data_IF_189580736890
#
_entry.id   IF_189580736890
#
_cell.length_a   1.000
_cell.length_b   1.000
_cell.length_c   1.000
_cell.angle_alpha   90.00
_cell.angle_beta   90.00
_cell.angle_gamma   90.00
#
_symmetry.space_group_name_H-M   'P 1'
#
loop_
_entity.id
_entity.type
_entity.pdbx_description
1 polymer ?
#
# COMPACT_ATOMS: atom_id res chain seq x y z
N UNK A 1 37.00 -69.91 24.45
CA UNK A 1 35.25 -68.91 24.08
C UNK A 1 35.84 -67.99 23.64
N UNK A 2 35.91 -67.67 22.76
CA UNK A 2 36.28 -66.34 21.73
C UNK A 2 35.21 -65.44 21.70
N UNK A 3 35.05 -64.42 22.85
CA UNK A 3 34.31 -63.20 22.11
C UNK A 3 34.44 -62.49 21.01
N UNK A 4 33.60 -62.61 20.46
CA UNK A 4 33.58 -61.39 19.18
C UNK A 4 32.53 -60.91 18.87
N UNK A 5 32.74 -59.48 19.89
CA UNK A 5 32.19 -58.17 19.74
C UNK A 5 31.91 -57.85 18.54
N UNK A 6 30.79 -58.07 17.62
CA UNK A 6 30.54 -57.12 16.27
C UNK A 6 30.36 -56.39 16.40
N UNK A 7 31.30 -55.27 16.46
CA UNK A 7 31.83 -53.91 16.73
C UNK A 7 30.94 -53.25 15.16
N UNK A 8 29.42 -53.43 14.96
CA UNK A 8 28.58 -52.70 13.51
C UNK A 8 29.30 -51.26 14.00
N UNK A 9 30.19 -50.81 13.12
CA UNK A 9 30.56 -49.14 13.43
C UNK A 9 29.16 -48.77 11.92
N UNK A 10 28.33 -47.98 12.79
CA UNK A 10 26.87 -46.98 12.23
C UNK A 10 28.11 -45.62 11.69
N UNK A 11 27.79 -46.23 10.39
CA UNK A 11 28.06 -44.96 9.37
C UNK A 11 27.64 -43.86 9.19
N UNK A 12 27.83 -42.84 10.05
CA UNK A 12 26.75 -41.85 10.15
C UNK A 12 27.18 -40.80 9.03
N UNK A 13 26.20 -40.54 7.80
CA UNK A 13 25.98 -39.59 6.68
C UNK A 13 25.59 -38.51 6.89
N UNK A 14 24.76 -38.38 8.19
CA UNK A 14 24.19 -36.94 9.18
C UNK A 14 24.63 -36.88 10.35
N UNK A 15 24.42 -35.97 11.12
CA UNK A 15 25.04 -35.81 12.41
C UNK A 15 23.41 -35.93 12.78
N UNK A 16 23.19 -36.74 13.89
CA UNK A 16 21.30 -36.74 14.48
C UNK A 16 21.08 -35.68 15.37
N UNK A 17 21.84 -35.17 15.57
CA UNK A 17 21.40 -34.20 16.64
C UNK A 17 21.31 -32.38 15.71
N UNK A 18 22.20 -32.32 14.33
CA UNK A 18 21.99 -30.92 13.92
C UNK A 18 21.67 -30.75 12.40
N UNK A 19 21.76 -32.29 12.20
CA UNK A 19 21.86 -32.69 10.55
C UNK A 19 22.35 -32.41 9.53
N UNK A 20 23.77 -31.68 9.99
CA UNK A 20 25.46 -31.45 9.32
C UNK A 20 25.54 -32.87 8.61
N UNK A 21 26.10 -32.59 7.24
CA UNK A 21 26.27 -33.70 6.21
C UNK A 21 27.82 -33.95 6.63
N UNK A 22 28.00 -34.98 7.02
CA UNK A 22 29.15 -35.75 7.51
C UNK A 22 29.94 -35.77 5.88
N UNK A 23 31.51 -35.85 6.34
CA UNK A 23 32.13 -35.59 4.47
C UNK A 23 31.96 -37.84 4.26
N UNK A 24 31.21 -37.67 3.32
CA UNK A 24 31.27 -39.28 2.70
C UNK A 24 32.83 -39.87 2.74
N UNK A 25 32.97 -41.06 3.77
CA UNK A 25 34.08 -41.49 3.63
C UNK A 25 35.23 -41.41 4.89
N UNK A 26 34.90 -40.81 5.32
CA UNK A 26 36.02 -40.18 7.13
C UNK A 26 35.51 -41.21 8.04
N UNK A 27 35.68 -42.49 8.16
CA UNK A 27 35.54 -43.40 9.61
C UNK A 27 35.32 -43.25 10.88
N UNK A 28 36.68 -42.15 10.94
CA UNK A 28 36.73 -41.92 12.29
C UNK A 28 36.23 -40.30 12.76
N UNK A 29 35.31 -40.08 12.31
CA UNK A 29 34.73 -39.02 12.73
C UNK A 29 34.58 -39.10 14.05
N UNK A 30 35.50 -38.70 15.31
CA UNK A 30 34.81 -38.39 16.61
C UNK A 30 33.75 -37.71 17.10
N UNK A 31 33.70 -36.81 16.71
CA UNK A 31 32.47 -35.32 16.76
C UNK A 31 32.38 -34.55 15.77
N UNK A 32 31.35 -33.85 15.89
CA UNK A 32 30.26 -33.18 14.97
C UNK A 32 31.02 -31.75 14.97
N UNK A 33 31.30 -31.74 13.46
CA UNK A 33 32.21 -30.32 13.44
C UNK A 33 31.04 -29.10 14.04
N UNK A 34 29.59 -29.08 13.57
CA UNK A 34 29.19 -27.92 13.61
C UNK A 34 28.09 -27.80 15.49
N UNK A 35 27.97 -29.00 15.78
CA UNK A 35 27.71 -28.78 17.36
C UNK A 35 28.26 -29.61 18.45
N UNK A 36 29.41 -29.93 18.12
CA UNK A 36 30.03 -30.74 19.10
C UNK A 36 29.46 -32.69 19.77
N UNK A 37 28.72 -32.86 18.61
CA UNK A 37 28.08 -34.28 19.31
C UNK A 37 29.06 -35.22 19.32
N UNK A 38 30.01 -36.00 19.81
CA UNK A 38 30.63 -37.04 20.39
C UNK A 38 29.79 -38.20 19.89
N UNK A 39 30.74 -38.57 18.23
CA UNK A 39 29.74 -40.46 18.28
C UNK A 39 29.96 -41.48 19.11
N UNK A 40 30.99 -41.13 19.42
CA UNK A 40 31.38 -42.41 20.49
C UNK A 40 30.61 -42.83 21.61
N UNK A 41 30.18 -41.58 22.43
CA UNK A 41 29.18 -41.76 23.23
C UNK A 41 27.58 -42.19 23.16
N UNK A 42 27.47 -42.17 21.75
CA UNK A 42 25.87 -42.50 20.92
C UNK A 42 25.69 -44.00 20.69
N UNK A 43 27.07 -45.08 21.20
CA UNK A 43 27.30 -46.43 21.18
C UNK A 43 26.33 -47.47 21.94
N UNK A 44 25.11 -46.50 22.42
CA UNK A 44 24.09 -47.63 23.20
C UNK A 44 22.71 -46.53 23.24
N UNK A 45 22.09 -47.89 22.48
CA UNK A 45 20.49 -47.62 21.10
C UNK A 45 19.42 -47.16 22.85
N UNK A 46 19.73 -46.43 24.09
CA UNK A 46 19.14 -46.12 24.65
C UNK A 46 18.55 -44.55 24.87
N UNK A 47 19.79 -43.67 24.13
CA UNK A 47 20.31 -42.34 24.33
C UNK A 47 19.35 -41.40 23.13
N UNK A 48 19.56 -41.88 21.93
CA UNK A 48 19.11 -41.52 20.66
C UNK A 48 17.59 -41.12 20.82
N UNK A 49 16.49 -41.05 21.53
CA UNK A 49 15.11 -40.75 21.73
C UNK A 49 15.19 -39.48 21.91
N UNK A 50 15.61 -39.64 23.35
CA UNK A 50 15.96 -38.08 24.19
C UNK A 50 16.85 -37.12 23.56
N UNK A 51 17.54 -37.20 22.85
CA UNK A 51 18.58 -36.45 21.92
C UNK A 51 18.04 -35.50 21.02
N UNK A 52 16.92 -36.07 20.05
CA UNK A 52 16.03 -35.03 19.35
C UNK A 52 15.63 -34.21 19.89
N UNK A 53 16.49 -32.67 18.64
CA UNK A 53 16.25 -31.61 19.57
C UNK A 53 14.72 -31.19 19.75
N UNK A 54 13.98 -30.56 20.58
CA UNK A 54 12.92 -30.18 20.38
C UNK A 54 12.79 -29.09 19.15
N UNK A 55 12.29 -29.31 18.26
CA UNK A 55 12.31 -28.68 16.77
C UNK A 55 11.38 -27.18 17.11
N UNK A 56 11.90 -26.61 18.48
CA UNK A 56 11.74 -24.92 19.08
C UNK A 56 12.68 -24.73 19.08
N UNK A 57 14.18 -24.89 17.93
CA UNK A 57 14.81 -24.19 17.54
C UNK A 57 13.83 -22.57 16.53
N UNK A 58 13.33 -21.53 17.70
CA UNK A 58 13.08 -20.67 17.15
C UNK A 58 13.46 -20.05 16.17
N UNK A 59 13.64 -20.24 14.86
CA UNK A 59 13.74 -19.51 13.94
C UNK A 59 14.44 -18.39 14.17
N UNK A 60 15.77 -17.77 14.53
CA UNK A 60 15.84 -16.52 14.89
C UNK A 60 15.48 -15.55 13.38
N UNK A 61 14.77 -14.61 13.23
CA UNK A 61 14.19 -14.38 11.93
C UNK A 61 15.58 -13.38 12.23
N UNK A 62 16.09 -13.58 10.98
CA UNK A 62 17.10 -12.62 10.58
C UNK A 62 16.52 -11.32 10.26
N UNK A 63 16.97 -10.23 10.86
CA UNK A 63 16.36 -9.29 10.90
C UNK A 63 17.49 -8.33 9.77
N UNK A 64 16.48 -7.27 8.86
CA UNK A 64 17.27 -6.72 7.59
C UNK A 64 18.55 -5.56 8.17
N UNK A 65 19.29 -5.66 7.55
CA UNK A 65 20.38 -4.53 7.68
C UNK A 65 20.01 -3.61 6.37
N UNK A 66 20.46 -2.13 6.81
CA UNK A 66 19.89 -1.00 6.03
C UNK A 66 20.09 -1.03 5.19
N UNK A 67 21.40 -2.01 4.08
CA UNK A 67 21.77 -2.32 3.05
C UNK A 67 20.79 -3.47 2.35
N UNK A 68 20.45 -3.93 3.22
CA UNK A 68 19.13 -5.17 2.23
C UNK A 68 18.10 -4.55 2.35
N UNK A 69 17.42 -3.10 2.66
CA UNK A 69 16.27 -2.42 3.14
C UNK A 69 16.21 -2.70 1.03
N UNK A 70 16.67 -2.07 0.67
CA UNK A 70 16.51 -1.46 -0.87
C UNK A 70 16.65 -2.90 -2.18
N UNK A 71 17.69 -3.66 -2.06
CA UNK A 71 17.82 -4.98 -2.95
C UNK A 71 17.02 -6.51 -3.11
N UNK A 72 15.89 -6.59 -2.12
CA UNK A 72 15.77 -7.54 -1.23
C UNK A 72 14.36 -8.36 -1.85
N UNK A 73 14.65 -9.28 -3.01
CA UNK A 73 13.42 -9.62 -3.61
C UNK A 73 12.40 -10.49 -2.64
N UNK A 74 12.79 -10.77 -1.60
CA UNK A 74 12.08 -12.19 -1.05
C UNK A 74 10.82 -11.36 -0.23
N UNK A 75 9.66 -12.31 -0.21
CA UNK A 75 8.38 -11.43 0.78
C UNK A 75 9.09 -11.79 2.25
N UNK A 76 8.73 -10.43 2.88
CA UNK A 76 8.63 -10.12 4.22
C UNK A 76 7.84 -10.70 5.11
N UNK A 77 6.28 -10.58 4.82
CA UNK A 77 5.36 -10.64 4.96
C UNK A 77 4.05 -11.60 4.30
N UNK A 78 3.35 -12.64 5.09
CA UNK A 78 2.94 -13.33 4.08
C UNK A 78 1.51 -12.84 3.69
N UNK A 79 0.92 -12.98 2.81
CA UNK A 79 -0.14 -12.38 2.00
C UNK A 79 -1.45 -12.10 2.98
N UNK A 80 -1.73 -12.67 4.38
CA UNK A 80 -2.60 -12.06 5.05
C UNK A 80 -2.32 -11.39 5.69
N UNK A 81 -1.14 -10.80 6.34
CA UNK A 81 -0.61 -9.90 6.59
C UNK A 81 -0.85 -8.74 6.00
N UNK A 82 -0.19 -9.15 4.80
CA UNK A 82 -0.52 -7.92 3.60
C UNK A 82 -1.98 -7.47 3.40
N UNK A 83 -2.72 -7.82 3.70
CA UNK A 83 -4.14 -7.53 3.36
C UNK A 83 -5.19 -7.71 4.99
N UNK A 84 -4.39 -7.69 5.88
CA UNK A 84 -4.99 -7.72 7.27
C UNK A 84 -4.83 -6.27 7.84
N UNK A 85 -3.79 -5.89 7.48
CA UNK A 85 -3.21 -4.77 8.64
C UNK A 85 -3.82 -3.66 8.00
N UNK A 86 -3.87 -3.17 6.67
CA UNK A 86 -4.80 -1.89 5.89
C UNK A 86 -6.13 -2.07 6.18
N UNK A 87 -6.74 -3.42 6.10
CA UNK A 87 -8.11 -3.49 6.60
C UNK A 87 -8.37 -2.88 7.70
N UNK A 88 -7.30 -3.58 8.50
CA UNK A 88 -7.82 -3.36 10.22
C UNK A 88 -7.61 -1.78 10.26
N UNK A 89 -6.67 -1.25 9.80
CA UNK A 89 -5.99 0.29 9.65
C UNK A 89 -7.53 1.56 9.40
N UNK A 90 -8.25 0.45 8.37
CA UNK A 90 -9.80 1.35 8.09
C UNK A 90 -10.99 1.00 9.26
N UNK A 91 -10.90 -0.47 9.75
CA UNK A 91 -11.94 -0.68 10.92
C UNK A 91 -11.53 0.58 12.43
N UNK A 92 -10.04 0.78 12.78
CA UNK A 92 -9.51 1.49 13.69
C UNK A 92 -9.72 2.80 13.11
N UNK A 93 -9.61 3.56 12.16
CA UNK A 93 -9.82 4.64 11.53
C UNK A 93 -11.31 5.03 12.07
N UNK A 94 -12.24 4.34 11.27
CA UNK A 94 -13.73 4.66 11.36
C UNK A 94 -13.70 4.71 13.11
N UNK A 95 -13.76 3.56 13.45
CA UNK A 95 -13.90 3.43 15.16
C UNK A 95 -13.70 4.88 15.92
N UNK A 96 -12.52 5.06 15.90
CA UNK A 96 -11.69 6.19 16.23
C UNK A 96 -12.56 7.72 15.68
N UNK A 97 -13.11 7.77 14.86
CA UNK A 97 -13.56 8.71 14.19
C UNK A 97 -15.47 8.53 14.63
N UNK A 98 -15.80 7.35 14.95
CA UNK A 98 -17.12 7.57 15.31
C UNK A 98 -16.88 7.84 16.72
N UNK A 99 -16.45 7.45 17.71
CA UNK A 99 -16.28 7.56 19.53
C UNK A 99 -16.16 9.36 18.89
N UNK A 100 -14.98 9.43 18.56
CA UNK A 100 -15.08 11.10 18.69
C UNK A 100 -16.58 11.69 18.39
N UNK A 101 -17.19 11.78 17.02
CA UNK A 101 -18.26 12.00 16.83
C UNK A 101 -19.00 11.73 17.83
N UNK A 102 -19.26 10.78 18.31
CA UNK A 102 -20.34 10.38 19.28
C UNK A 102 -20.40 11.19 20.24
N UNK A 103 -19.17 11.66 21.00
CA UNK A 103 -18.41 12.44 22.37
C UNK A 103 -19.03 13.94 21.44
N UNK A 104 -18.37 14.14 20.50
CA UNK A 104 -19.19 15.72 20.39
C UNK A 104 -20.61 16.29 20.08
N UNK A 105 -21.12 14.86 20.06
CA UNK A 105 -22.52 14.81 20.04
C UNK A 105 -23.11 15.13 20.93
N UNK A 106 -23.28 14.15 22.15
CA UNK A 106 -23.56 14.06 23.31
C UNK A 106 -23.33 15.33 24.54
N UNK A 107 -21.85 15.75 24.12
CA UNK A 107 -21.40 16.86 25.17
C UNK A 107 -22.43 17.70 24.42
N UNK A 108 -22.78 18.18 23.55
CA UNK A 108 -23.49 19.04 22.84
C UNK A 108 -22.32 20.14 22.26
N UNK A 109 -21.28 19.99 21.49
CA UNK A 109 -20.14 20.69 20.97
C UNK A 109 -20.63 20.75 19.02
N UNK A 110 -21.16 20.04 18.75
CA UNK A 110 -21.93 19.54 17.54
C UNK A 110 -22.77 19.20 17.28
N UNK A 111 -23.57 19.56 16.26
CA UNK A 111 -25.03 19.12 16.00
C UNK A 111 -24.52 18.00 14.61
N UNK A 112 -25.46 17.01 14.41
CA UNK A 112 -25.38 16.25 13.03
C UNK A 112 -25.29 16.63 11.75
N UNK A 113 -25.45 18.13 11.96
CA UNK A 113 -25.31 18.95 10.57
C UNK A 113 -23.90 19.44 10.28
N UNK A 114 -23.72 20.02 11.30
CA UNK A 114 -22.17 20.46 11.81
C UNK A 114 -20.84 19.38 11.00
N UNK A 115 -21.61 17.43 11.58
CA UNK A 115 -20.64 16.65 10.95
C UNK A 115 -20.28 17.10 9.26
N UNK A 116 -21.59 17.17 8.60
CA UNK A 116 -21.42 17.22 7.23
C UNK A 116 -20.80 18.47 6.53
N UNK A 117 -20.15 19.55 7.74
CA UNK A 117 -19.81 20.69 6.94
C UNK A 117 -18.26 20.22 6.77
N UNK A 118 -18.17 21.03 5.69
CA UNK A 118 -16.35 21.13 4.67
C UNK A 118 -15.59 21.05 5.77
N UNK A 119 -15.81 22.05 6.94
CA UNK A 119 -14.05 21.73 8.15
C UNK A 119 -14.52 20.72 9.24
N UNK A 120 -15.04 20.29 9.53
CA UNK A 120 -15.70 19.14 9.59
C UNK A 120 -14.84 18.14 9.34
N UNK A 121 -14.91 17.87 7.67
CA UNK A 121 -13.96 17.02 7.03
C UNK A 121 -12.92 17.13 6.85
N UNK A 122 -12.55 18.29 6.71
CA UNK A 122 -10.82 18.56 6.88
C UNK A 122 -10.18 18.23 8.31
N UNK A 123 -10.93 18.73 9.32
CA UNK A 123 -9.90 17.92 10.55
C UNK A 123 -10.47 16.52 10.56
N UNK A 124 -11.89 15.93 10.58
CA UNK A 124 -11.31 14.63 10.47
C UNK A 124 -10.90 13.38 9.43
N UNK A 125 -9.95 14.57 8.63
CA UNK A 125 -9.15 13.66 7.58
C UNK A 125 -8.01 13.58 8.20
N UNK A 126 -7.74 13.90 9.36
CA UNK A 126 -6.61 13.74 10.11
C UNK A 126 -6.41 12.18 10.82
N UNK A 127 -7.29 11.14 10.71
CA UNK A 127 -7.50 10.46 10.77
C UNK A 127 -7.21 9.27 10.11
N UNK A 128 -7.35 9.60 8.83
CA UNK A 128 -6.24 8.80 7.80
C UNK A 128 -4.93 8.78 8.40
N UNK A 129 -4.64 8.85 8.78
CA UNK A 129 -2.71 8.88 9.37
C UNK A 129 -2.82 7.12 10.33
N UNK A 130 -4.07 7.03 10.15
CA UNK A 130 -4.01 5.52 10.66
C UNK A 130 -3.23 4.63 9.60
N UNK A 131 -4.28 4.86 8.64
CA UNK A 131 -3.39 4.02 7.34
C UNK A 131 -1.77 4.14 7.29
N UNK A 132 -1.25 5.22 7.50
CA UNK A 132 0.56 5.40 7.45
C UNK A 132 1.24 4.20 8.90
N UNK A 133 0.43 4.63 10.31
CA UNK A 133 0.84 4.45 11.41
C UNK A 133 0.57 3.21 11.39
N UNK A 134 -0.43 2.34 11.12
CA UNK A 134 -0.33 0.60 11.39
C UNK A 134 1.02 -0.26 10.50
N UNK A 135 1.39 0.27 9.43
CA UNK A 135 1.85 -0.53 8.38
C UNK A 135 3.17 -0.18 8.81
N UNK A 136 3.65 1.34 9.44
CA UNK A 136 5.04 1.58 9.46
C UNK A 136 5.37 0.99 10.93
N UNK A 137 4.57 0.98 11.50
CA UNK A 137 4.78 0.11 13.12
C UNK A 137 5.24 -1.57 13.07
N UNK A 138 4.28 -2.04 12.21
CA UNK A 138 4.47 -3.18 11.88
C UNK A 138 5.29 -3.78 11.46
N UNK A 139 6.19 -3.10 10.18
CA UNK A 139 7.50 -3.53 9.38
C UNK A 139 8.42 -3.32 10.14
N UNK A 140 8.62 -2.58 11.44
CA UNK A 140 9.46 -2.40 12.31
C UNK A 140 10.31 -3.99 12.69
N UNK A 141 9.31 -5.07 13.04
CA UNK A 141 10.03 -5.94 13.32
C UNK A 141 10.85 -6.75 12.34
N UNK A 142 10.93 -6.32 11.08
CA UNK A 142 11.34 -7.06 10.30
C UNK A 142 12.84 -6.53 9.84
N UNK A 143 13.16 -5.78 10.93
CA UNK A 143 14.34 -4.51 10.60
C UNK A 143 15.57 -4.49 11.89
N UNK A 144 16.50 -4.09 11.58
CA UNK A 144 17.42 -4.87 12.87
C UNK A 144 17.44 -2.88 13.85
N UNK A 145 17.53 -2.08 12.86
CA UNK A 145 17.17 -0.78 13.21
C UNK A 145 15.93 0.09 13.19
N UNK A 146 15.18 -0.21 13.65
CA UNK A 146 13.75 0.18 13.29
C UNK A 146 13.23 1.52 13.56
N UNK A 147 14.15 2.18 12.91
CA UNK A 147 13.93 4.03 12.83
C UNK A 147 12.72 4.27 12.02
N UNK A 148 12.11 5.56 12.64
CA UNK A 148 11.01 6.06 11.39
C UNK A 148 11.52 5.96 9.81
N UNK A 149 12.63 6.20 9.95
CA UNK A 149 13.00 6.51 8.26
C UNK A 149 13.61 5.01 7.78
N UNK A 150 13.76 4.24 8.42
CA UNK A 150 14.40 2.85 8.25
C UNK A 150 12.97 1.83 7.55
N UNK A 151 11.81 2.23 8.46
CA UNK A 151 10.00 1.92 7.93
C UNK A 151 10.24 2.35 6.98
N UNK A 152 10.24 3.82 6.59
CA UNK A 152 9.67 4.46 5.86
C UNK A 152 10.33 4.30 4.49
N UNK A 153 11.63 3.76 4.24
CA UNK A 153 12.39 3.24 3.15
C UNK A 153 11.67 2.10 3.06
N UNK A 154 11.87 0.89 4.20
CA UNK A 154 11.28 0.17 3.78
C UNK A 154 10.06 -0.35 3.16
N UNK A 155 9.28 0.64 3.16
CA UNK A 155 7.83 0.77 2.45
C UNK A 155 7.54 1.89 0.93
N UNK A 156 8.84 2.43 0.54
CA UNK A 156 9.00 2.60 -0.55
C UNK A 156 9.15 4.59 -0.44
N UNK A 157 8.76 4.90 0.38
CA UNK A 157 9.12 6.19 0.96
C UNK A 157 10.20 6.58 1.27
N UNK A 158 10.81 8.10 0.23
CA UNK A 158 12.51 7.90 0.34
C UNK A 158 13.55 7.24 -0.30
N UNK A 159 13.36 6.07 -0.64
CA UNK A 159 14.34 5.29 -2.04
C UNK A 159 14.63 6.69 -2.43
N UNK A 160 15.94 7.46 -2.08
CA UNK A 160 17.04 8.30 -3.10
C UNK A 160 17.60 7.72 -4.06
N UNK A 161 17.64 7.73 -4.98
CA UNK A 161 19.12 6.91 -5.82
C UNK A 161 20.19 8.20 -6.07
N UNK A 162 20.97 7.80 -6.49
CA UNK A 162 22.35 8.99 -6.44
C UNK A 162 21.99 9.44 -7.73
N UNK A 163 21.14 9.62 -8.32
CA UNK A 163 20.68 9.98 -9.92
C UNK A 163 20.16 11.55 -9.78
N UNK A 164 21.25 12.57 -10.45
CA UNK A 164 20.39 13.55 -10.22
C UNK A 164 18.78 13.83 -10.94
N UNK A 165 18.52 15.20 -9.78
CA UNK A 165 16.99 15.26 -10.06
C UNK A 165 16.00 14.47 -9.92
N UNK A 166 16.37 13.01 -9.43
CA UNK A 166 15.70 11.81 -8.85
C UNK A 166 14.13 12.45 -8.30
N UNK A 167 14.00 13.15 -7.47
CA UNK A 167 12.84 13.28 -6.14
C UNK A 167 11.98 14.38 -7.78
N UNK A 168 12.75 15.25 -8.49
CA UNK A 168 11.94 16.21 -9.42
C UNK A 168 11.21 15.37 -10.33
N UNK A 169 12.56 14.60 -11.04
CA UNK A 169 11.51 13.76 -11.98
C UNK A 169 10.24 12.75 -11.67
N UNK A 170 10.48 12.29 -10.22
CA UNK A 170 9.09 11.31 -9.64
C UNK A 170 8.42 12.16 -9.83
N UNK A 171 8.19 13.60 -8.80
CA UNK A 171 7.44 14.25 -8.77
C UNK A 171 6.58 15.02 -9.98
N UNK A 172 7.29 15.60 -11.17
CA UNK A 172 6.78 15.86 -12.36
C UNK A 172 6.34 14.91 -13.23
N UNK A 173 6.45 13.73 -12.89
CA UNK A 173 5.54 12.16 -13.54
C UNK A 173 4.55 12.64 -12.61
N UNK A 174 4.72 12.50 -11.03
CA UNK A 174 3.22 11.98 -10.55
C UNK A 174 2.70 13.14 -11.07
N UNK A 175 2.39 14.46 -11.06
CA UNK A 175 1.54 15.52 -11.26
C UNK A 175 1.13 15.40 -12.76
N UNK A 176 2.15 15.03 -13.49
CA UNK A 176 1.78 14.68 -15.01
C UNK A 176 0.57 13.59 -15.04
N UNK A 177 0.60 12.67 -14.35
CA UNK A 177 -0.02 11.38 -14.52
C UNK A 177 -1.29 11.53 -13.45
N UNK A 178 -1.38 12.70 -12.66
CA UNK A 178 -2.41 13.02 -12.23
C UNK A 178 -3.50 13.81 -12.87
N UNK A 179 -3.08 14.33 -13.96
CA UNK A 179 -4.09 15.15 -14.26
C UNK A 179 -4.27 14.35 -15.67
N UNK A 180 -3.88 13.44 -16.45
CA UNK A 180 -3.74 12.11 -17.02
C UNK A 180 -4.92 11.25 -16.51
N UNK A 181 -4.90 11.38 -15.15
CA UNK A 181 -6.03 10.21 -14.42
C UNK A 181 -7.28 11.24 -14.38
N UNK A 182 -7.11 12.76 -14.00
CA UNK A 182 -8.73 12.97 -14.22
C UNK A 182 -9.08 12.76 -15.28
N UNK A 183 -8.87 13.01 -16.36
CA UNK A 183 -9.15 13.24 -17.72
C UNK A 183 -9.47 11.33 -17.94
N UNK A 184 -8.96 10.27 -17.86
CA UNK A 184 -9.10 9.46 -17.72
C UNK A 184 -10.26 8.26 -17.12
N UNK A 185 -10.14 8.98 -16.06
CA UNK A 185 -11.39 8.62 -15.16
C UNK A 185 -12.63 8.97 -15.47
N UNK A 186 -12.68 10.42 -15.44
CA UNK A 186 -13.79 11.56 -15.67
C UNK A 186 -14.31 10.76 -17.19
N UNK A 187 -13.92 10.33 -18.23
CA UNK A 187 -13.70 9.51 -19.32
C UNK A 187 -14.71 8.46 -19.38
N UNK A 188 -13.98 7.35 -18.33
CA UNK A 188 -14.90 6.37 -18.07
C UNK A 188 -16.12 6.57 -17.15
N UNK A 189 -16.05 7.40 -16.06
CA UNK A 189 -17.45 7.95 -15.37
C UNK A 189 -18.40 8.17 -16.85
N UNK A 190 -17.97 8.75 -17.55
CA UNK A 190 -19.11 9.59 -18.38
C UNK A 190 -19.57 8.37 -19.53
N UNK A 191 -18.90 8.05 -19.50
CA UNK A 191 -19.23 6.25 -20.70
C UNK A 191 -20.15 5.53 -19.78
N UNK A 192 -19.93 4.83 -18.59
CA UNK A 192 -20.95 4.22 -18.09
C UNK A 192 -22.03 4.90 -17.22
N UNK A 193 -22.02 6.16 -17.19
CA UNK A 193 -22.86 6.86 -17.15
C UNK A 193 -24.35 6.80 -18.47
N UNK A 194 -23.36 7.07 -19.33
CA UNK A 194 -24.03 7.16 -20.49
C UNK A 194 -24.92 5.70 -20.87
N UNK A 195 -24.06 4.61 -20.52
CA UNK A 195 -24.60 2.93 -20.61
C UNK A 195 -25.87 2.60 -19.80
N UNK A 196 -25.52 3.07 -18.35
CA UNK A 196 -26.48 2.25 -17.97
C UNK A 196 -27.64 3.77 -17.38
N UNK A 197 -27.32 4.74 -17.12
CA UNK A 197 -28.78 6.10 -16.86
C UNK A 197 -29.99 6.13 -17.63
N UNK A 198 -29.67 5.19 -19.12
CA UNK A 198 -31.30 5.36 -19.71
C UNK A 198 -32.13 3.41 -19.05
N UNK A 199 -31.07 2.51 -18.43
CA UNK A 199 -31.56 1.67 -18.32
C UNK A 199 -32.02 2.09 -16.34
N UNK A 200 -31.27 2.48 -16.03
CA UNK A 200 -31.88 3.05 -14.49
C UNK A 200 -31.48 4.21 -14.41
N UNK A 201 -32.67 5.12 -13.86
CA UNK A 201 -32.09 6.11 -13.46
C UNK A 201 -31.22 5.73 -12.05
N UNK A 202 -30.06 6.18 -12.62
CA UNK A 202 -29.04 6.37 -11.33
C UNK A 202 -29.38 7.79 -10.85
N UNK A 203 -30.54 7.79 -9.99
CA UNK A 203 -30.42 9.50 -9.74
C UNK A 203 -29.44 9.24 -8.12
N UNK A 204 -28.31 8.94 -8.87
CA UNK A 204 -27.17 9.13 -7.77
C UNK A 204 -27.12 10.28 -6.71
N UNK A 205 -27.43 9.90 -5.70
CA UNK A 205 -27.70 10.83 -4.42
C UNK A 205 -26.56 11.90 -4.55
N UNK A 206 -26.71 12.50 -5.84
CA UNK A 206 -25.39 13.69 -5.35
C UNK A 206 -26.14 14.07 -3.89
N UNK A 207 -26.71 14.70 -3.30
CA UNK A 207 -27.22 15.47 -2.27
C UNK A 207 -26.18 14.84 -1.09
N UNK A 208 -25.44 13.86 -0.99
CA UNK A 208 -24.61 14.18 0.09
C UNK A 208 -23.02 15.07 0.11
N UNK A 209 -22.75 14.85 -1.64
CA UNK A 209 -21.73 15.37 -1.94
C UNK A 209 -21.85 16.65 -2.47
N UNK A 210 -23.22 16.85 -2.98
CA UNK A 210 -23.94 18.18 -3.65
C UNK A 210 -24.03 18.79 -2.10
N UNK A 211 -24.49 18.42 -1.30
CA UNK A 211 -24.49 19.44 0.12
C UNK A 211 -23.45 19.94 0.48
N UNK A 212 -22.14 18.75 0.30
CA UNK A 212 -20.85 18.87 0.80
C UNK A 212 -20.25 20.30 0.05
N UNK A 213 -20.50 20.10 -1.49
CA UNK A 213 -19.55 21.40 -2.38
C UNK A 213 -20.19 22.50 -2.70
N UNK A 214 -21.54 22.44 -2.19
CA UNK A 214 -22.63 23.53 -2.12
C UNK A 214 -22.35 24.32 -0.86
N UNK A 215 -21.93 23.92 -0.20
CA UNK A 215 -21.77 24.39 1.38
C UNK A 215 -20.03 25.26 2.11
N UNK A 216 -19.35 24.55 0.85
CA UNK A 216 -17.95 24.94 1.08
C UNK A 216 -17.23 26.46 0.55
N UNK A 217 -16.16 26.84 1.53
CA UNK A 217 -15.92 28.21 0.71
C UNK A 217 -14.58 28.17 0.39
N UNK A 218 -14.20 29.38 -1.02
CA UNK A 218 -12.66 28.86 -1.35
C UNK A 218 -11.52 28.35 -0.44
N UNK A 219 -11.38 29.03 1.10
CA UNK A 219 -10.38 28.36 1.78
C UNK A 219 -11.02 27.46 1.83
N UNK A 220 -11.64 26.72 2.45
CA UNK A 220 -11.98 25.03 2.90
C UNK A 220 -12.06 24.06 1.42
N UNK A 221 -11.96 24.71 0.58
CA UNK A 221 -11.48 23.85 -0.80
C UNK A 221 -9.88 24.07 -0.77
N UNK A 222 -9.48 24.96 -0.70
CA UNK A 222 -7.90 24.92 -0.72
C UNK A 222 -7.28 24.15 0.14
N UNK A 223 -7.91 24.39 1.69
CA UNK A 223 -7.32 23.08 2.75
C UNK A 223 -7.67 22.13 2.82
N UNK A 224 -9.09 22.01 1.96
CA UNK A 224 -8.74 20.05 1.59
C UNK A 224 -8.44 19.44 0.49
N UNK A 225 -8.29 20.91 -0.83
CA UNK A 225 -7.24 20.20 -1.48
C UNK A 225 -5.68 20.15 -0.80
N UNK A 226 -4.81 20.65 -0.04
CA UNK A 226 -3.69 20.40 0.49
C UNK A 226 -3.67 19.33 1.53
N UNK A 227 -5.13 19.02 1.91
CA UNK A 227 -4.87 17.51 2.73
C UNK A 227 -5.53 16.33 1.86
N UNK A 228 -5.69 16.60 1.00
CA UNK A 228 -5.41 15.60 -0.17
C UNK A 228 -4.52 15.26 -0.61
N UNK A 229 -3.21 16.10 -0.93
CA UNK A 229 -2.08 15.62 -0.90
C UNK A 229 -0.72 15.43 -0.05
N UNK A 230 -1.25 15.95 0.85
CA UNK A 230 -0.32 16.29 2.05
C UNK A 230 -0.68 14.13 3.25
N UNK A 231 -1.76 14.70 3.73
CA UNK A 231 -2.40 13.80 3.89
C UNK A 231 -2.69 12.01 3.70
N UNK A 232 -3.83 12.47 2.61
CA UNK A 232 -4.21 11.22 2.07
C UNK A 232 -3.64 10.48 1.07
N UNK A 233 -3.24 11.06 0.47
CA UNK A 233 -2.33 10.89 -0.85
C UNK A 233 -0.99 9.60 0.07
N UNK A 234 -0.48 10.37 0.65
CA UNK A 234 0.73 9.56 1.37
C UNK A 234 0.16 8.53 2.42
N UNK A 235 -0.64 8.64 3.02
CA UNK A 235 -1.49 7.52 4.04
C UNK A 235 -1.97 6.41 3.20
N UNK A 236 -2.43 6.35 1.87
CA UNK A 236 -3.02 5.41 1.80
C UNK A 236 -2.10 4.85 0.32
N UNK A 237 -1.65 5.41 0.08
CA UNK A 237 -0.11 5.20 -1.10
C UNK A 237 0.75 4.31 0.14
N UNK A 238 0.94 4.53 1.19
CA UNK A 238 2.36 4.06 2.09
C UNK A 238 0.87 2.52 2.67
N UNK A 239 0.09 2.63 2.85
CA UNK A 239 -0.69 1.63 2.65
C UNK A 239 -1.01 0.15 1.94
N UNK A 240 -1.39 0.85 1.18
CA UNK A 240 -2.05 -0.47 -0.37
C UNK A 240 -0.88 -0.16 -0.73
N UNK A 241 0.16 0.57 -1.75
CA UNK A 241 1.13 -0.16 -2.73
C UNK A 241 2.57 0.03 -1.53
N UNK A 242 2.93 0.87 -0.65
CA UNK A 242 3.97 0.23 0.43
C UNK A 242 3.70 -1.15 1.09
N UNK A 243 2.67 -1.16 1.17
CA UNK A 243 2.43 -2.67 2.39
C UNK A 243 1.99 -3.81 1.68
N UNK A 244 0.77 -3.37 1.44
CA UNK A 244 -0.65 -4.42 0.55
C UNK A 244 0.25 -4.85 -0.58
N UNK A 245 0.11 -4.02 -2.01
CA UNK A 245 0.65 -4.34 -3.07
C UNK A 245 2.17 -5.41 -2.88
N UNK A 246 2.91 -4.21 -2.09
CA UNK A 246 4.60 -4.93 -1.79
C UNK A 246 4.81 -6.37 -1.99
N UNK A 247 3.65 -6.86 -0.34
CA UNK A 247 3.68 -7.79 -0.03
C UNK A 247 2.97 -9.25 -0.72
N UNK A 248 2.02 -8.79 -1.34
CA UNK A 248 1.76 -9.52 -2.29
C UNK A 248 1.94 -9.90 -3.71
N UNK A 249 2.97 -8.87 -4.32
CA UNK A 249 3.19 -9.11 -5.32
C UNK A 249 4.60 -9.85 -5.24
N UNK A 250 5.29 -9.74 -4.00
CA UNK A 250 6.47 -10.54 -3.78
C UNK A 250 5.96 -12.56 -2.93
N UNK A 251 4.77 -12.22 -2.56
CA UNK A 251 4.00 -13.67 -2.20
C UNK A 251 3.40 -14.36 -3.11
N UNK A 252 2.94 -13.54 -4.28
CA UNK A 252 2.36 -14.05 -5.60
C UNK A 252 3.18 -14.02 -6.83
N UNK A 253 2.75 -12.96 -8.06
CA UNK A 253 3.51 -12.40 -9.09
C UNK A 253 2.86 -11.18 -8.97
N UNK A 254 3.67 -10.20 -9.76
CA UNK A 254 3.68 -8.90 -10.11
C UNK A 254 1.83 -8.36 -10.66
N UNK A 255 1.83 -9.18 -11.11
CA UNK A 255 0.27 -9.40 -11.85
C UNK A 255 -0.94 -8.99 -10.90
N UNK A 256 -0.88 -10.44 -10.12
CA UNK A 256 -1.76 -10.85 -9.18
C UNK A 256 -2.03 -10.14 -7.79
N UNK A 257 -0.98 -9.79 -7.71
CA UNK A 257 -0.25 -8.54 -6.38
C UNK A 257 -1.25 -7.27 -6.64
N UNK A 258 -1.10 -6.68 -8.11
CA UNK A 258 -1.32 -5.50 -8.35
C UNK A 258 -2.82 -5.13 -8.09
N UNK A 259 -3.51 -6.38 -9.00
CA UNK A 259 -5.32 -6.80 -8.93
C UNK A 259 -5.65 -7.06 -8.08
N UNK A 260 -5.25 -8.02 -6.83
CA UNK A 260 -5.52 -8.18 -5.58
C UNK A 260 -5.82 -6.23 -5.07
N UNK A 261 -4.79 -6.01 -5.15
CA UNK A 261 -4.88 -4.78 -4.06
C UNK A 261 -5.90 -3.52 -4.55
N UNK A 262 -5.78 -3.69 -6.22
CA UNK A 262 -6.86 -2.79 -6.93
C UNK A 262 -8.19 -2.96 -6.65
N UNK A 263 -8.75 -4.22 -6.66
CA UNK A 263 -9.82 -4.82 -6.15
C UNK A 263 -10.26 -4.28 -4.42
N UNK A 264 -9.55 -4.14 -3.78
CA UNK A 264 -9.45 -4.63 -2.40
C UNK A 264 -9.88 -2.77 -2.20
N UNK A 265 -8.67 -2.56 -2.71
CA UNK A 265 -8.61 -0.71 -2.81
C UNK A 265 -10.21 0.24 -3.29
N UNK A 266 -10.14 -0.69 -4.71
CA UNK A 266 -11.88 0.11 -4.98
C UNK A 266 -12.92 -0.43 -4.13
N UNK A 267 -13.18 -1.73 -3.71
CA UNK A 267 -14.03 -2.10 -2.74
C UNK A 267 -14.19 -1.42 -1.33
N UNK A 268 -13.52 -0.85 -0.73
CA UNK A 268 -13.47 -0.10 0.29
C UNK A 268 -13.76 1.13 0.15
N UNK A 269 -14.01 1.47 -1.22
CA UNK A 269 -14.15 3.13 -1.40
C UNK A 269 -15.41 3.16 -2.17
N UNK A 270 -16.42 1.95 -2.44
CA UNK A 270 -18.01 1.63 -2.42
C UNK A 270 -18.53 1.12 -1.45
N UNK A 271 -17.99 0.14 -0.56
CA UNK A 271 -18.62 -0.46 0.52
C UNK A 271 -19.91 0.33 1.45
N UNK A 272 -19.50 1.36 1.46
CA UNK A 272 -20.63 2.07 2.04
C UNK A 272 -22.30 2.48 1.13
N UNK A 273 -21.74 2.51 -0.26
CA UNK A 273 -23.43 2.44 -0.83
C UNK A 273 -23.99 1.22 -0.63
N UNK A 274 -23.55 0.26 -0.35
CA UNK A 274 -24.34 -1.02 0.00
C UNK A 274 -25.14 -0.78 1.73
N UNK A 275 -25.41 0.21 2.26
CA UNK A 275 -26.17 0.52 3.11
C UNK A 275 -27.87 0.75 2.86
N UNK A 276 -27.54 1.39 1.39
CA UNK A 276 -29.11 1.98 0.80
C UNK A 276 -29.79 0.67 -0.35
N UNK A 277 -28.73 -0.81 -0.05
CA UNK A 277 -29.63 -1.67 -0.61
C UNK A 277 -31.06 -2.16 0.48
N UNK A 278 -31.44 -1.51 1.40
CA UNK A 278 -32.88 -2.03 1.73
C UNK A 278 -33.96 -1.00 1.53
N UNK A 279 -33.66 0.11 0.69
CA UNK A 279 -34.55 1.34 0.48
C UNK A 279 -34.57 1.14 -1.43
N UNK A 280 -33.37 0.71 -2.02
CA UNK A 280 -33.29 0.73 -3.42
C UNK A 280 -32.45 -0.23 -4.15
N UNK A 281 -32.61 -1.69 -3.94
CA UNK A 281 -31.82 -2.63 -4.28
C UNK A 281 -30.95 -2.98 -5.38
N UNK A 282 -32.11 -2.33 -6.46
CA UNK A 282 -31.35 -3.05 -7.73
C UNK A 282 -30.94 -2.01 -8.47
N UNK A 283 -31.63 -0.43 -8.01
CA UNK A 283 -30.68 0.89 -8.68
C UNK A 283 -28.95 0.46 -7.68
N UNK A 284 -28.84 0.40 -6.26
CA UNK A 284 -27.80 0.63 -5.25
C UNK A 284 -26.60 -0.31 -6.11
N UNK A 285 -27.36 -1.68 -6.55
CA UNK A 285 -25.98 -2.69 -7.54
C UNK A 285 -25.57 -1.62 -8.41
N UNK A 286 -26.42 -1.27 -8.97
CA UNK A 286 -26.08 -0.43 -10.65
C UNK A 286 -25.19 0.51 -10.38
N UNK A 287 -24.98 1.17 -9.47
CA UNK A 287 -24.63 2.22 -8.67
C UNK A 287 -22.94 1.84 -8.21
N UNK A 288 -23.31 0.73 -7.20
CA UNK A 288 -22.04 -0.02 -6.80
C UNK A 288 -21.40 -0.15 -8.01
N UNK A 289 -21.40 -0.44 -9.26
CA UNK A 289 -20.62 -0.88 -10.39
C UNK A 289 -20.24 0.21 -10.97
N UNK A 290 -21.17 1.09 -11.29
CA UNK A 290 -20.76 2.59 -11.86
C UNK A 290 -19.83 3.21 -11.42
N UNK A 291 -19.59 3.14 -9.88
CA UNK A 291 -18.04 3.51 -8.69
C UNK A 291 -17.25 2.85 -9.13
N UNK A 292 -17.66 1.45 -9.24
CA UNK A 292 -16.44 0.39 -8.76
C UNK A 292 -15.26 0.99 -10.01
N UNK A 293 -15.84 0.94 -10.95
CA UNK A 293 -15.09 0.94 -12.12
C UNK A 293 -13.69 1.87 -12.23
N UNK A 294 -14.44 3.08 -12.07
CA UNK A 294 -13.48 4.51 -11.67
C UNK A 294 -12.35 3.96 -10.35
N UNK A 295 -12.46 4.00 -9.57
CA UNK A 295 -11.58 3.72 -8.35
C UNK A 295 -10.66 2.19 -8.74
N UNK A 296 -11.34 1.06 -9.47
CA UNK A 296 -10.19 -0.02 -10.36
C UNK A 296 -9.64 0.79 -10.72
N UNK A 297 -9.95 1.49 -11.87
CA UNK A 297 -9.06 2.11 -13.01
C UNK A 297 -7.83 3.14 -12.45
N UNK A 298 -8.35 3.95 -11.35
CA UNK A 298 -7.14 4.57 -10.64
C UNK A 298 -6.46 3.96 -9.84
N UNK A 299 -6.99 2.77 -9.34
CA UNK A 299 -5.87 1.89 -8.63
C UNK A 299 -5.09 1.01 -8.81
N UNK A 300 -5.38 0.59 -10.47
CA UNK A 300 -4.64 -0.28 -11.22
C UNK A 300 -3.21 0.96 -11.54
N UNK A 301 -3.67 1.83 -12.36
CA UNK A 301 -2.70 2.61 -12.61
C UNK A 301 -1.67 3.10 -11.81
N UNK A 302 -2.11 3.70 -10.15
CA UNK A 302 -1.27 3.83 -9.37
C UNK A 302 -0.07 2.59 -8.85
N UNK A 303 -0.96 1.73 -8.70
CA UNK A 303 -0.32 0.05 -8.89
C UNK A 303 0.99 -0.18 -10.05
N UNK A 304 0.54 -0.23 -11.08
CA UNK A 304 1.90 -0.18 -11.94
C UNK A 304 2.08 0.63 -12.43
N UNK A 305 2.13 1.98 -11.76
CA UNK A 305 2.92 3.18 -11.75
C UNK A 305 3.73 3.35 -10.31
N UNK A 306 3.73 2.66 -9.21
CA UNK A 306 4.29 2.07 -7.97
C UNK A 306 5.41 1.15 -8.53
N UNK A 307 4.86 -0.06 -9.25
CA UNK A 307 6.01 -1.26 -9.64
C UNK A 307 6.49 -0.76 -10.94
N UNK A 308 6.35 0.65 -11.97
CA UNK A 308 7.32 0.91 -12.57
C UNK A 308 8.77 1.83 -12.17
N UNK A 309 8.19 2.35 -11.33
CA UNK A 309 9.28 3.28 -10.65
C UNK A 309 10.05 2.58 -9.80
N UNK A 310 10.25 1.46 -9.67
CA UNK A 310 10.75 0.28 -8.71
C UNK A 310 10.32 0.58 -7.10
N UNK A 311 8.72 0.47 -7.06
CA UNK A 311 8.91 0.64 -5.55
C UNK A 311 8.79 1.72 -5.10
N UNK A 312 9.02 3.10 -6.39
CA UNK A 312 9.42 3.90 -5.32
C UNK A 312 7.76 5.24 -4.65
N UNK A 313 7.51 5.18 -3.87
CA UNK A 313 6.00 6.28 -3.70
C UNK A 313 6.11 7.47 -4.30
N UNK A 314 6.36 8.35 -4.14
CA UNK A 314 6.66 9.88 -4.36
C UNK A 314 5.51 9.87 -5.79
N UNK A 315 6.18 9.23 -6.80
CA UNK A 315 4.91 9.13 -8.17
C UNK A 315 3.57 9.23 -7.77
N UNK A 316 3.49 7.57 -7.24
CA UNK A 316 2.14 7.13 -6.78
C UNK A 316 1.52 8.59 -5.90
N UNK A 317 2.07 8.51 -4.86
CA UNK A 317 1.66 9.57 -3.61
C UNK A 317 1.54 10.90 -4.22
N UNK A 318 2.15 11.74 -5.26
CA UNK A 318 1.80 12.77 -6.08
C UNK A 318 0.57 12.47 -6.74
N UNK A 319 0.28 11.38 -7.76
CA UNK A 319 -0.64 11.05 -8.21
C UNK A 319 -1.88 11.27 -7.87
N UNK A 320 -1.27 10.17 -6.59
CA UNK A 320 -3.16 10.21 -6.13
C UNK A 320 -3.26 11.33 -5.28
N UNK A 321 -2.47 12.07 -4.93
CA UNK A 321 -3.39 13.31 -4.00
C UNK A 321 -3.29 14.80 -4.88
N UNK A 322 -2.47 14.56 -5.73
CA UNK A 322 -3.47 16.08 -6.73
C UNK A 322 -4.09 15.37 -7.75
N UNK A 323 -4.62 14.08 -8.03
CA UNK A 323 -5.73 13.81 -8.92
C UNK A 323 -7.23 13.99 -7.55
N UNK A 324 -7.06 13.67 -6.21
CA UNK A 324 -8.01 13.57 -5.30
C UNK A 324 -8.12 15.65 -5.40
N UNK A 325 -7.24 16.57 -5.22
CA UNK A 325 -7.08 17.91 -5.07
C UNK A 325 -7.75 18.47 -6.20
N UNK A 326 -7.39 18.14 -7.57
CA UNK A 326 -7.93 18.13 -8.77
C UNK A 326 -9.73 18.06 -8.77
N UNK A 327 -10.10 16.93 -8.55
CA UNK A 327 -11.65 16.06 -8.65
C UNK A 327 -12.41 17.14 -7.45
N UNK A 328 -11.40 17.57 -5.79
CA UNK A 328 -12.09 18.60 -5.31
C UNK A 328 -12.44 19.83 -5.54
N UNK A 329 -11.57 20.19 -6.47
CA UNK A 329 -11.08 21.81 -7.40
C UNK A 329 -12.38 21.54 -7.97
N UNK A 330 -12.62 20.85 -9.06
CA UNK A 330 -13.39 20.64 -10.13
C UNK A 330 -14.59 20.83 -9.67
N UNK A 331 -15.36 20.15 -8.65
CA UNK A 331 -16.62 20.03 -8.16
C UNK A 331 -16.81 21.68 -7.60
N UNK A 332 -16.03 21.96 -6.82
CA UNK A 332 -16.29 23.73 -6.44
C UNK A 332 -16.30 24.32 -7.78
N UNK A 333 -15.72 24.37 -8.48
CA UNK A 333 -15.86 25.32 -9.37
C UNK A 333 -17.07 25.09 -10.69
N UNK A 334 -17.19 23.28 -10.57
CA UNK A 334 -18.55 23.30 -11.38
C UNK A 334 -19.77 23.74 -10.68
N UNK A 335 -19.65 23.81 -9.33
CA UNK A 335 -21.12 23.97 -8.53
C UNK A 335 -20.83 25.86 -8.68
N UNK A 336 -19.52 26.55 -8.06
CA UNK A 336 -19.74 27.76 -8.46
C UNK A 336 -19.52 29.03 -9.45
N UNK A 337 -19.76 28.02 -10.44
CA UNK A 337 -18.97 28.59 -11.53
C UNK A 337 -19.32 28.68 -13.57
N UNK A 338 -19.71 29.28 -13.95
CA UNK A 338 -19.80 29.03 -15.41
C UNK A 338 -18.98 27.94 -15.61
N UNK A 339 -19.63 27.42 -17.00
CA UNK A 339 -18.78 26.52 -17.39
C UNK A 339 -17.13 26.99 -18.52
N UNK A 340 -17.68 28.48 -18.21
CA UNK A 340 -16.20 28.69 -19.38
C UNK A 340 -15.01 28.83 -18.37
N UNK A 341 -15.19 28.93 -17.23
CA UNK A 341 -14.31 28.84 -16.16
C UNK A 341 -13.88 27.37 -15.69
N UNK A 342 -14.72 26.40 -15.85
CA UNK A 342 -14.03 24.88 -15.89
C UNK A 342 -13.50 24.53 -17.50
N UNK A 343 -14.02 25.33 -18.52
CA UNK A 343 -13.24 24.86 -19.35
C UNK A 343 -11.55 25.66 -19.48
N UNK A 344 -11.73 26.56 -18.79
CA UNK A 344 -10.15 27.54 -18.79
C UNK A 344 -9.45 26.57 -17.60
N UNK A 345 -10.10 26.31 -16.52
CA UNK A 345 -9.36 25.62 -15.62
C UNK A 345 -8.62 24.06 -16.18
N UNK A 346 -9.63 23.04 -17.47
CA UNK A 346 -9.16 21.83 -17.74
C UNK A 346 -7.77 22.16 -18.89
N UNK A 347 -7.79 23.51 -19.54
CA UNK A 347 -6.65 23.70 -20.57
C UNK A 347 -5.50 24.19 -19.21
N UNK A 348 -5.59 25.04 -18.66
CA UNK A 348 -4.94 24.77 -17.35
C UNK A 348 -4.19 23.69 -17.05
N UNK A 349 -4.26 22.58 -16.67
CA UNK A 349 -4.10 21.46 -16.10
C UNK A 349 -3.31 20.66 -17.02
N UNK A 350 -4.34 20.69 -18.24
CA UNK A 350 -3.74 20.67 -19.99
C UNK A 350 -2.41 20.99 -19.71
N UNK A 351 -2.06 22.25 -19.88
CA UNK A 351 -0.62 22.69 -20.20
C UNK A 351 0.42 22.28 -19.05
N UNK A 352 -0.24 22.74 -17.62
CA UNK A 352 0.68 21.86 -16.73
C UNK A 352 1.03 20.36 -16.77
N UNK A 353 0.16 19.30 -16.75
CA UNK A 353 0.77 18.05 -17.36
C UNK A 353 1.41 17.99 -18.66
N UNK A 354 1.38 18.88 -19.81
CA UNK A 354 2.56 18.56 -20.77
C UNK A 354 3.88 19.19 -20.35
N UNK A 355 4.10 20.60 -19.80
CA UNK A 355 5.03 20.99 -19.11
C UNK A 355 5.60 20.06 -18.40
N UNK A 356 4.83 19.10 -17.13
CA UNK A 356 5.44 18.02 -16.40
C UNK A 356 6.38 17.12 -17.05
N UNK A 357 5.73 16.73 -18.45
CA UNK A 357 6.28 15.43 -19.32
C UNK A 357 7.32 15.61 -20.32
N UNK A 358 7.20 17.29 -20.36
CA UNK A 358 8.07 17.86 -21.45
C UNK A 358 9.68 18.24 -20.66
N UNK A 359 9.32 18.71 -19.84
CA UNK A 359 10.75 18.89 -18.44
C UNK A 359 11.35 17.38 -17.66
N UNK A 360 10.34 16.62 -17.85
CA UNK A 360 10.66 15.47 -17.32
C UNK A 360 11.85 14.22 -18.23
N UNK A 361 11.12 14.36 -19.68
CA UNK A 361 12.01 14.28 -20.90
C UNK A 361 13.07 14.79 -20.69
N UNK A 362 12.96 16.45 -20.70
CA UNK A 362 14.71 16.71 -20.87
C UNK A 362 15.31 16.68 -19.78
N UNK A 363 15.33 16.50 -18.37
CA UNK A 363 15.86 16.15 -17.51
C UNK A 363 16.45 14.68 -17.39
N UNK A 364 15.66 13.82 -17.92
CA UNK A 364 15.92 12.50 -18.71
C UNK A 364 17.03 12.38 -19.24
N UNK A 365 16.78 13.27 -20.23
CA UNK A 365 17.74 12.72 -21.55
C UNK A 365 19.49 13.79 -20.96
N UNK A 366 19.08 14.48 -20.03
CA UNK A 366 19.77 15.68 -20.15
C UNK A 366 21.03 14.04 -18.47
N UNK A 367 20.15 13.28 -18.51
CA UNK A 367 20.60 12.28 -17.19
C UNK A 367 21.96 11.62 -18.39
N UNK A 368 20.72 10.85 -19.09
CA UNK A 368 21.41 9.60 -19.71
C UNK A 368 22.78 10.38 -20.13
N UNK A 369 22.85 11.32 -21.03
CA UNK A 369 24.25 11.89 -21.37
C UNK A 369 25.38 12.00 -20.71
N UNK A 370 24.94 12.53 -19.15
CA UNK A 370 25.75 12.63 -18.24
C UNK A 370 26.18 11.67 -18.05
N UNK A 371 25.72 10.45 -18.00
CA UNK A 371 26.41 9.26 -17.62
C UNK A 371 27.39 8.16 -19.16
N UNK A 372 26.66 8.52 -20.13
CA UNK A 372 27.34 8.04 -21.41
C UNK A 372 28.83 9.04 -21.56
N UNK A 373 28.75 9.96 -21.33
CA UNK A 373 30.30 10.84 -21.16
C UNK A 373 31.06 10.34 -19.98
#
# INVERSE_FOLDING_TARGET
MSDKSNDERINWVYCPRCGYKLSEGSPDIAECPSCGLNFQLLGSNAQVKEMLPNTSQKKEKIKLKEEEIINNPKAFWRPKASIFWPLISLIIMSQILGVILIILVFAGVASFESLLSPGFIIVSSIAELVFMVVPVLYVGQYLQNPSFKNRAKFLGVFIRKEERFFTLKESLLGIGFAVVCVFIVNLLSLVLEIIFNPVLPTNVPTDEIDVMFSSSNLIETILLSIIMIVIIGPSEEIAFRGFMQRGLVRSYNKKKGIWITAIIFALIHVVTVLVDIPNSPISTIVYFFVLFAPYLLISLILGYLFSWRNENLIAPILTHGVYNAITVILAFLAYRFSNIILWLFFIAIGVVSLLCFLIYYYLEKSYIREIEN
#
